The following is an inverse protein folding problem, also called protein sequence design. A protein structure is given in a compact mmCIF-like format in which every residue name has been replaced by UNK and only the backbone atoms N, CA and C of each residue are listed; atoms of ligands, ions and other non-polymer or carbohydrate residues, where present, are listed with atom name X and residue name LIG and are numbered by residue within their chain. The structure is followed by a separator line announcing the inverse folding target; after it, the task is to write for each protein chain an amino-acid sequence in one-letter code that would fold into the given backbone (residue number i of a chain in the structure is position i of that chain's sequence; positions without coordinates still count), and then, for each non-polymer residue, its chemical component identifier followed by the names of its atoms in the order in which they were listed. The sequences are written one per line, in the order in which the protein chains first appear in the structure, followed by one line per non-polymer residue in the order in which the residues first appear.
data_IF_064734306921
#
_entry.id   IF_064734306921
#
_cell.length_a   1.000
_cell.length_b   1.000
_cell.length_c   1.000
_cell.angle_alpha   90.00
_cell.angle_beta   90.00
_cell.angle_gamma   90.00
#
_symmetry.space_group_name_H-M   'P 1'
#
loop_
_entity.id
_entity.type
_entity.pdbx_description
1 polymer ?
#
# COMPACT_ATOMS: atom_id res chain seq x y z
N UNK A 1 17.07 -5.79 -10.11
CA UNK A 1 17.11 -7.02 -11.06
C UNK A 1 17.10 -8.62 -10.35
N UNK A 2 18.26 -9.13 -9.46
CA UNK A 2 18.68 -10.01 -8.96
C UNK A 2 17.27 -10.55 -7.61
N UNK A 3 17.05 -9.49 -6.97
CA UNK A 3 15.66 -9.30 -5.85
C UNK A 3 14.27 -9.91 -6.78
N UNK A 4 14.13 -9.18 -8.02
CA UNK A 4 12.94 -9.37 -8.73
C UNK A 4 12.84 -10.49 -9.57
N UNK A 5 14.05 -10.88 -9.97
CA UNK A 5 14.26 -12.29 -10.34
C UNK A 5 14.08 -13.80 -9.36
N UNK A 6 14.11 -13.36 -8.32
CA UNK A 6 13.69 -14.63 -7.12
C UNK A 6 12.01 -14.82 -6.51
N UNK A 7 11.94 -13.63 -7.82
CA UNK A 7 9.89 -13.58 -6.90
C UNK A 7 10.01 -12.45 -5.59
N UNK A 8 10.78 -12.27 -5.56
CA UNK A 8 10.88 -11.04 -4.38
C UNK A 8 10.33 -9.68 -4.69
N UNK A 9 9.01 -9.16 -4.31
CA UNK A 9 8.32 -7.87 -5.03
C UNK A 9 8.45 -6.87 -4.17
N UNK A 10 10.21 -6.90 -3.50
CA UNK A 10 10.07 -5.63 -2.39
C UNK A 10 12.21 -5.19 -3.12
N UNK A 11 12.26 -4.01 -2.44
CA UNK A 11 13.43 -3.29 -2.71
C UNK A 11 13.83 -2.81 -1.30
N UNK A 12 15.53 -2.95 -1.18
CA UNK A 12 15.85 -1.84 0.54
C UNK A 12 16.14 -0.91 -0.16
N UNK A 13 16.15 0.08 0.14
CA UNK A 13 16.76 1.80 0.10
C UNK A 13 17.57 2.23 1.34
N UNK A 14 18.11 2.67 1.26
CA UNK A 14 19.37 3.27 2.07
C UNK A 14 19.54 5.14 2.07
N UNK A 15 18.80 5.51 2.75
CA UNK A 15 18.66 6.85 3.32
C UNK A 15 19.74 7.66 3.27
N UNK A 16 20.55 7.10 3.48
CA UNK A 16 22.24 7.99 3.30
C UNK A 16 22.46 7.83 2.01
N UNK A 17 21.87 7.25 1.14
CA UNK A 17 22.33 7.40 -0.08
C UNK A 17 21.18 8.23 -1.25
N UNK A 18 20.43 8.02 -0.65
CA UNK A 18 19.43 9.38 -1.08
C UNK A 18 20.04 10.60 -0.80
N UNK A 19 20.20 10.96 0.30
CA UNK A 19 21.32 12.05 0.64
C UNK A 19 22.32 12.22 -0.01
N UNK A 20 23.08 11.30 -0.47
CA UNK A 20 24.32 11.86 -0.69
C UNK A 20 23.94 12.32 -2.72
N UNK A 21 23.08 11.48 -3.00
CA UNK A 21 22.61 12.03 -5.14
C UNK A 21 21.43 12.86 -4.52
N UNK A 22 20.95 13.41 -3.35
CA UNK A 22 19.57 14.69 -3.87
C UNK A 22 19.41 14.63 -1.78
N UNK A 23 19.17 15.99 -1.41
CA UNK A 23 19.26 16.16 0.03
C UNK A 23 17.78 16.68 -0.26
N UNK A 24 17.26 17.45 -1.19
CA UNK A 24 15.81 17.86 -0.97
C UNK A 24 14.41 17.07 -0.52
N UNK A 25 15.07 15.57 -1.87
CA UNK A 25 14.33 14.60 -1.89
C UNK A 25 14.25 13.65 -0.60
N UNK A 26 15.44 13.75 -0.05
CA UNK A 26 15.20 13.26 1.92
C UNK A 26 14.49 13.81 2.84
N UNK A 27 14.24 15.26 2.51
CA UNK A 27 14.21 16.46 3.22
C UNK A 27 11.99 15.76 2.92
N UNK A 28 12.08 16.29 1.76
CA UNK A 28 10.74 15.59 1.28
C UNK A 28 10.13 14.61 1.99
N UNK A 29 10.87 12.93 2.01
CA UNK A 29 10.68 12.09 2.20
C UNK A 29 10.55 11.67 3.66
N UNK A 30 11.38 12.45 4.69
CA UNK A 30 11.27 12.63 6.02
C UNK A 30 10.46 13.25 6.53
N UNK A 31 9.64 14.18 5.95
CA UNK A 31 8.41 15.52 6.66
C UNK A 31 7.35 14.72 5.55
N UNK A 32 7.11 14.03 4.66
CA UNK A 32 5.92 13.87 3.90
C UNK A 32 6.26 12.40 3.43
N UNK A 33 6.18 11.37 4.26
CA UNK A 33 6.63 10.20 3.66
C UNK A 33 5.41 9.37 2.66
N UNK A 34 3.93 9.55 3.00
CA UNK A 34 2.91 9.27 2.81
C UNK A 34 2.57 9.72 1.23
N UNK A 35 3.42 10.44 0.71
CA UNK A 35 3.35 11.37 -0.17
C UNK A 35 4.40 11.03 -1.04
N UNK A 36 5.36 10.78 -0.95
CA UNK A 36 6.78 10.48 -1.79
C UNK A 36 7.15 9.16 -1.27
N UNK A 37 7.10 8.01 -0.37
CA UNK A 37 7.02 6.80 -0.70
C UNK A 37 6.49 5.57 -1.75
N UNK A 38 5.03 6.37 -1.92
CA UNK A 38 3.71 5.47 -3.01
C UNK A 38 4.43 6.29 -4.69
N UNK A 39 4.97 7.33 -4.49
CA UNK A 39 5.48 7.69 -5.64
C UNK A 39 6.71 7.07 -5.91
N UNK A 40 7.98 6.85 -5.16
CA UNK A 40 8.92 6.18 -5.06
C UNK A 40 8.85 4.91 -5.67
N UNK A 41 7.80 3.89 -5.08
CA UNK A 41 7.36 2.52 -5.48
C UNK A 41 6.75 2.26 -7.05
N UNK A 42 5.91 4.18 -7.53
CA UNK A 42 5.49 4.18 -8.96
C UNK A 42 6.40 4.30 -9.90
N UNK A 43 7.68 4.66 -9.47
CA UNK A 43 8.85 5.07 -10.09
C UNK A 43 9.28 3.87 -10.42
N UNK A 44 9.54 3.02 -9.08
CA UNK A 44 10.28 1.58 -9.24
C UNK A 44 9.83 0.87 -10.26
N UNK A 45 8.49 0.81 -10.18
CA UNK A 45 7.75 -0.13 -10.96
C UNK A 45 7.65 0.22 -12.64
N UNK A 46 7.43 1.65 -13.24
CA UNK A 46 7.55 1.99 -14.29
C UNK A 46 8.95 1.51 -14.71
N UNK A 47 10.30 1.66 -14.13
CA UNK A 47 11.55 1.17 -14.14
C UNK A 47 11.76 -0.06 -14.47
N UNK A 48 11.46 -1.19 -13.53
CA UNK A 48 10.87 -2.26 -13.68
C UNK A 48 10.15 -2.86 -15.03
N UNK A 49 9.06 -2.14 -14.99
CA UNK A 49 8.77 -2.57 -16.65
C UNK A 49 9.71 -2.31 -17.98
N UNK A 50 10.28 -1.67 -17.87
CA UNK A 50 11.01 -1.37 -18.90
C UNK A 50 12.24 -1.62 -18.82
N UNK A 51 12.68 -2.30 -18.01
CA UNK A 51 13.60 -3.59 -18.31
C UNK A 51 13.31 -4.78 -18.05
N UNK A 52 12.01 -5.12 -18.25
CA UNK A 52 11.28 -6.55 -18.59
C UNK A 52 10.92 -6.38 -19.64
N UNK A 53 10.39 -5.21 -20.56
CA UNK A 53 11.21 -5.04 -21.85
C UNK A 53 11.51 -5.21 -22.55
N UNK A 54 13.19 -4.57 -22.23
CA UNK A 54 14.54 -4.35 -23.15
C UNK A 54 14.77 -6.20 -22.71
N UNK A 55 14.50 -6.52 -21.61
CA UNK A 55 14.84 -8.45 -21.44
C UNK A 55 14.40 -9.24 -22.34
N UNK A 56 12.79 -9.46 -22.55
CA UNK A 56 12.18 -9.75 -23.53
C UNK A 56 12.64 -9.70 -24.46
N UNK A 57 13.40 -8.32 -25.44
CA UNK A 57 13.86 -8.29 -26.58
C UNK A 57 15.53 -9.52 -26.65
N UNK A 58 15.89 -9.21 -25.30
CA UNK A 58 17.14 -10.08 -25.40
C UNK A 58 17.24 -11.77 -25.52
N UNK A 59 16.09 -12.28 -25.53
CA UNK A 59 15.60 -13.28 -25.36
C UNK A 59 16.53 -14.18 -24.08
N UNK A 60 16.59 -13.38 -23.21
CA UNK A 60 16.67 -14.22 -21.81
C UNK A 60 15.21 -14.36 -20.98
N UNK A 61 14.80 -15.67 -20.41
CA UNK A 61 13.71 -16.15 -20.35
C UNK A 61 13.41 -15.14 -18.66
N UNK A 62 12.71 -14.36 -19.15
CA UNK A 62 11.50 -13.94 -17.81
C UNK A 62 11.23 -14.60 -17.06
N UNK A 63 10.80 -14.21 -15.32
CA UNK A 63 10.53 -14.95 -14.47
C UNK A 63 9.21 -15.65 -15.12
N UNK A 64 9.07 -16.98 -15.31
CA UNK A 64 8.32 -17.69 -14.87
C UNK A 64 7.42 -17.72 -13.90
N UNK A 65 5.86 -17.36 -14.49
CA UNK A 65 4.60 -17.77 -13.39
C UNK A 65 4.41 -16.30 -12.83
N UNK A 66 3.43 -15.83 -13.35
CA UNK A 66 2.60 -14.55 -12.26
C UNK A 66 2.07 -13.34 -12.85
N UNK A 67 1.24 -13.49 -14.08
CA UNK A 67 0.84 -12.49 -14.82
C UNK A 67 -0.29 -11.25 -14.25
N UNK A 68 0.71 -10.83 -13.04
CA UNK A 68 0.23 -9.40 -12.49
C UNK A 68 1.03 -8.31 -12.65
N UNK A 69 0.11 -6.96 -12.55
CA UNK A 69 1.51 -5.80 -12.56
C UNK A 69 2.66 -5.75 -11.66
N UNK A 70 3.60 -5.77 -11.85
CA UNK A 70 4.73 -5.71 -11.08
C UNK A 70 4.22 -4.08 -9.41
N UNK A 71 4.40 -5.65 -8.65
CA UNK A 71 4.53 -4.66 -7.47
C UNK A 71 5.46 -4.45 -6.80
N UNK A 72 6.05 -3.32 -6.63
CA UNK A 72 7.32 -3.53 -5.36
C UNK A 72 7.06 -2.77 -4.40
N UNK A 73 7.26 -3.08 -3.14
CA UNK A 73 7.67 -2.43 -1.80
C UNK A 73 9.04 -1.88 -1.85
N UNK A 74 9.25 -0.79 -1.79
CA UNK A 74 10.43 0.01 -0.75
C UNK A 74 10.22 0.28 0.76
N UNK A 75 11.36 -0.61 0.97
CA UNK A 75 11.83 -1.22 2.48
C UNK A 75 13.27 0.52 2.82
N UNK A 76 12.87 1.13 3.49
CA UNK A 76 13.59 2.17 3.91
C UNK A 76 14.37 2.14 5.30
N UNK A 77 15.67 1.97 4.84
CA UNK A 77 16.65 1.49 6.02
C UNK A 77 17.58 2.71 5.95
N UNK A 78 17.67 3.27 7.36
CA UNK A 78 18.28 4.33 7.99
C UNK A 78 19.11 4.23 9.44
N UNK A 79 20.29 4.84 9.72
CA UNK A 79 21.65 4.77 10.27
C UNK A 79 21.17 6.10 11.14
N UNK A 80 20.37 6.91 10.79
CA UNK A 80 19.93 8.11 11.97
C UNK A 80 19.70 7.85 13.19
N UNK A 81 20.22 9.03 13.78
CA UNK A 81 19.90 8.69 15.45
C UNK A 81 18.47 8.39 16.02
N UNK A 82 18.01 7.26 16.88
CA UNK A 82 16.88 6.72 17.00
C UNK A 82 16.09 7.25 17.70
N UNK A 83 15.11 7.84 18.15
CA UNK A 83 14.25 8.67 18.99
C UNK A 83 13.21 8.07 20.10
N UNK A 84 13.45 8.01 21.26
CA UNK A 84 12.99 7.00 22.47
C UNK A 84 11.16 7.17 22.65
N UNK A 85 10.72 6.08 22.76
CA UNK A 85 9.49 5.98 22.10
C UNK A 85 8.45 6.97 23.45
N UNK A 86 9.06 7.28 24.28
CA UNK A 86 8.76 8.31 25.14
C UNK A 86 9.12 9.97 24.60
N UNK A 87 9.67 10.22 23.61
CA UNK A 87 10.18 11.52 23.21
C UNK A 87 9.03 11.43 21.93
N UNK A 88 8.05 10.85 21.16
CA UNK A 88 6.99 11.25 20.45
C UNK A 88 6.02 11.83 20.82
N UNK A 89 6.52 12.84 20.51
CA UNK A 89 5.38 14.28 20.13
C UNK A 89 4.23 14.31 18.90
N UNK A 90 3.33 15.34 19.51
CA UNK A 90 2.51 15.86 18.47
C UNK A 90 3.21 15.96 17.15
N UNK A 91 4.29 16.96 17.28
CA UNK A 91 5.14 17.78 16.19
C UNK A 91 5.84 16.45 15.19
N UNK A 92 5.71 14.61 15.87
CA UNK A 92 6.38 14.03 15.14
C UNK A 92 5.09 12.97 14.11
N UNK A 93 3.82 13.52 14.29
CA UNK A 93 2.79 12.93 13.25
C UNK A 93 3.47 13.40 12.00
N UNK A 94 2.73 12.16 11.18
CA UNK A 94 3.12 11.84 9.69
C UNK A 94 5.12 11.72 9.07
N UNK A 95 5.48 12.29 10.52
CA UNK A 95 7.20 11.87 9.75
C UNK A 95 7.49 10.75 9.98
N UNK A 96 8.37 10.31 9.19
CA UNK A 96 9.60 9.34 9.35
C UNK A 96 10.71 9.28 10.88
N UNK A 97 10.25 8.26 11.26
CA UNK A 97 10.92 7.75 12.87
C UNK A 97 11.51 6.94 12.86
N UNK A 98 12.59 6.78 13.38
CA UNK A 98 13.64 5.69 13.96
C UNK A 98 12.91 5.31 15.49
N UNK A 99 12.44 4.62 15.79
CA UNK A 99 12.71 4.01 17.46
C UNK A 99 12.77 2.94 17.50
N UNK A 100 13.76 2.68 18.91
CA UNK A 100 13.97 1.61 19.17
C UNK A 100 13.16 0.37 19.99
N UNK A 101 13.00 -0.53 20.35
CA UNK A 101 11.95 -1.23 21.18
C UNK A 101 12.32 -2.90 21.38
N UNK A 102 11.59 -3.18 21.82
CA UNK A 102 11.07 -4.70 21.64
C UNK A 102 9.44 -5.24 20.89
N UNK A 103 9.80 -6.32 20.21
CA UNK A 103 8.25 -7.03 20.02
C UNK A 103 8.04 -7.70 21.58
N UNK A 104 6.89 -7.44 21.69
CA UNK A 104 6.38 -7.57 23.19
C UNK A 104 5.11 -8.70 22.53
N UNK A 105 4.57 -8.90 21.20
CA UNK A 105 3.49 -9.44 20.54
C UNK A 105 3.05 -9.04 19.16
N UNK A 106 3.08 -10.13 18.80
CA UNK A 106 2.15 -10.14 17.27
C UNK A 106 0.83 -10.89 17.55
N UNK A 107 0.10 -10.29 15.90
CA UNK A 107 -1.53 -10.61 15.55
C UNK A 107 -1.11 -11.42 15.00
N UNK A 108 -2.25 -12.68 14.99
CA UNK A 108 -2.29 -13.56 13.75
C UNK A 108 -2.63 -12.50 12.28
N UNK A 109 -1.87 -12.81 11.01
CA UNK A 109 -2.24 -12.51 9.77
C UNK A 109 -3.22 -12.68 9.17
N UNK A 110 -4.01 -11.42 9.03
CA UNK A 110 -5.20 -11.44 8.19
C UNK A 110 -4.90 -10.41 7.02
N UNK A 111 -5.58 -11.03 6.13
CA UNK A 111 -5.87 -10.80 4.59
C UNK A 111 -6.61 -9.33 4.65
N UNK A 112 -6.52 -8.03 4.37
CA UNK A 112 -6.62 -7.01 3.95
C UNK A 112 -6.88 -6.51 2.72
N UNK A 113 -8.36 -6.24 1.90
CA UNK A 113 -8.42 -5.73 1.00
C UNK A 113 -7.39 -4.68 0.48
N UNK A 114 -6.78 -4.16 -0.07
CA UNK A 114 -5.91 -3.02 -1.23
C UNK A 114 -7.09 -2.07 -2.34
N UNK A 115 -7.36 -3.21 -3.04
CA UNK A 115 -8.76 -2.49 -3.69
C UNK A 115 -9.44 -3.96 -3.79
N UNK A 116 -11.51 -3.01 -3.80
CA UNK A 116 -12.12 -3.48 -3.51
C UNK A 116 -12.94 -3.66 -4.83
N UNK A 117 -13.13 -4.48 -5.34
CA UNK A 117 -14.23 -4.35 -6.44
C UNK A 117 -16.20 -4.97 -6.30
N UNK A 118 -16.48 -3.77 -6.47
CA UNK A 118 -18.37 -3.94 -6.42
C UNK A 118 -19.10 -3.94 -7.43
N UNK A 119 -20.20 -4.23 -7.20
CA UNK A 119 -21.56 -4.14 -8.55
C UNK A 119 -22.46 -4.01 -7.44
N UNK A 120 -22.99 -2.99 -8.24
CA UNK A 120 -24.44 -2.85 -8.43
C UNK A 120 -25.37 -3.83 -8.50
N UNK A 121 -26.33 -3.90 -7.75
CA UNK A 121 -27.32 -5.10 -7.52
C UNK A 121 -28.11 -5.13 -8.92
N UNK A 122 -29.17 -3.82 -9.10
CA UNK A 122 -29.85 -3.57 -9.71
C UNK A 122 -29.04 -3.28 -11.49
N UNK A 123 -28.29 -2.58 -11.76
CA UNK A 123 -27.75 -2.20 -13.19
C UNK A 123 -26.92 -2.94 -13.49
N UNK A 124 -26.20 -3.66 -12.53
CA UNK A 124 -24.97 -4.58 -13.17
C UNK A 124 -23.61 -3.83 -13.14
N UNK A 125 -23.75 -2.31 -12.42
CA UNK A 125 -22.46 -1.44 -13.29
C UNK A 125 -21.34 -1.99 -12.06
N UNK A 126 -20.29 -2.13 -12.39
CA UNK A 126 -18.85 -2.45 -11.67
C UNK A 126 -18.07 -1.08 -11.41
N UNK A 127 -17.71 -0.64 -10.35
CA UNK A 127 -16.88 -0.18 -9.75
C UNK A 127 -15.68 -0.47 -8.90
N UNK A 128 -14.27 0.19 -8.81
CA UNK A 128 -13.21 -0.67 -7.93
C UNK A 128 -13.04 1.05 -7.07
N UNK A 129 -12.47 0.25 -6.00
CA UNK A 129 -12.54 1.58 -4.58
C UNK A 129 -11.12 1.35 -3.86
N UNK A 130 -10.03 2.19 -4.52
CA UNK A 130 -8.75 1.78 -3.43
C UNK A 130 -9.18 2.07 -2.02
N UNK A 131 -8.47 1.33 -0.99
CA UNK A 131 -8.11 1.28 0.23
C UNK A 131 -7.00 1.55 0.89
N UNK A 132 -7.06 2.90 1.16
CA UNK A 132 -5.63 3.76 0.77
C UNK A 132 -5.22 3.61 2.76
N UNK A 133 -3.72 3.17 2.73
CA UNK A 133 -3.29 3.02 4.05
C UNK A 133 -3.94 1.93 5.33
N UNK A 134 -3.30 1.52 5.89
CA UNK A 134 -3.54 -0.05 6.72
C UNK A 134 -4.35 0.02 7.52
N UNK A 135 -4.70 0.69 8.24
CA UNK A 135 -5.82 0.92 9.03
C UNK A 135 -7.48 1.41 8.30
N UNK A 136 -7.09 1.77 7.48
CA UNK A 136 -8.63 2.43 6.38
C UNK A 136 -9.33 1.49 6.07
N UNK A 137 -10.86 1.16 6.02
CA UNK A 137 -11.62 0.34 5.79
C UNK A 137 -12.44 1.17 4.10
N UNK A 138 -12.87 -0.12 3.54
CA UNK A 138 -13.36 0.30 2.26
C UNK A 138 -14.96 0.78 2.35
N UNK A 139 -15.00 2.13 1.76
CA UNK A 139 -16.58 2.67 1.89
C UNK A 139 -16.95 2.92 0.84
N UNK A 140 -17.95 1.81 0.73
CA UNK A 140 -19.23 1.74 -0.33
C UNK A 140 -19.80 2.99 -0.23
N UNK A 141 -20.06 3.58 -2.10
CA UNK A 141 -20.95 4.52 -2.40
C UNK A 141 -22.68 4.56 -2.31
N UNK A 142 -22.83 5.30 -1.56
CA UNK A 142 -24.73 5.08 -1.22
C UNK A 142 -25.27 5.24 -2.37
N UNK A 143 -24.93 5.94 -3.38
CA UNK A 143 -25.74 6.13 -4.75
C UNK A 143 -25.03 5.38 -5.81
N UNK A 144 -25.62 4.68 -6.93
CA UNK A 144 -24.73 4.12 -7.77
C UNK A 144 -24.99 5.43 -9.31
N UNK A 145 -23.66 5.04 -9.92
CA UNK A 145 -22.87 6.24 -11.03
C UNK A 145 -24.24 5.90 -11.86
N UNK A 146 -24.79 5.19 -12.35
CA UNK A 146 -25.72 5.07 -13.01
C UNK A 146 -27.14 5.01 -12.75
N UNK A 147 -27.65 5.43 -11.56
CA UNK A 147 -29.02 5.39 -11.17
C UNK A 147 -29.50 6.62 -11.85
N UNK A 148 -31.12 5.79 -12.35
CA UNK A 148 -31.66 6.45 -13.48
C UNK A 148 -31.38 6.85 -15.02
N UNK A 149 -30.33 6.08 -15.14
CA UNK A 149 -29.98 5.75 -16.70
C UNK A 149 -30.44 4.78 -17.26
N UNK A 150 -30.87 4.46 -18.54
CA UNK A 150 -31.70 3.20 -19.23
C UNK A 150 -30.44 2.50 -19.63
N UNK A 151 -30.47 1.39 -19.02
CA UNK A 151 -30.02 0.23 -19.65
C UNK A 151 -30.30 -0.41 -20.64
N UNK A 152 -29.19 -1.27 -21.31
CA UNK A 152 -29.98 -2.13 -22.97
C UNK A 152 -31.07 -3.00 -22.36
N UNK A 153 -30.74 -3.73 -21.05
CA UNK A 153 -31.66 -4.78 -20.53
C UNK A 153 -32.76 -4.68 -19.76
N UNK A 154 -33.32 -3.38 -19.80
CA UNK A 154 -34.17 -3.07 -19.55
C UNK A 154 -35.01 -2.88 -20.16
N UNK A 155 -36.28 -3.97 -20.58
CA UNK A 155 -37.42 -3.71 -21.37
C UNK A 155 -38.27 -2.51 -20.51
N UNK A 156 -37.76 -0.84 -20.71
CA UNK A 156 -39.33 -0.54 -20.70
C UNK A 156 -39.38 0.66 -19.04
N UNK A 157 -38.02 1.50 -18.65
CA UNK A 157 -37.87 1.65 -17.86
C UNK A 157 -36.48 2.39 -17.57
N UNK A 158 -36.75 3.12 -16.56
CA UNK A 158 -35.34 3.68 -16.05
C UNK A 158 -34.89 2.81 -14.57
N UNK A 159 -34.15 2.55 -14.43
CA UNK A 159 -33.35 1.53 -13.35
C UNK A 159 -33.30 2.57 -12.24
N UNK A 160 -33.84 2.99 -11.80
CA UNK A 160 -33.68 3.40 -10.42
C UNK A 160 -33.07 2.25 -9.28
N UNK A 161 -31.86 2.60 -9.02
CA UNK A 161 -30.87 1.36 -8.55
C UNK A 161 -30.71 1.45 -6.92
N UNK A 162 -32.03 2.57 -6.39
CA UNK A 162 -32.11 2.84 -5.03
C UNK A 162 -31.10 2.95 -3.96
N UNK A 163 -30.41 3.04 -2.94
CA UNK A 163 -29.85 3.45 -1.68
C UNK A 163 -28.96 2.45 -1.45
N UNK A 164 -28.00 2.41 -1.66
CA UNK A 164 -26.32 1.86 -1.55
C UNK A 164 -26.49 0.45 -2.20
N UNK A 165 -26.73 0.69 -3.75
CA UNK A 165 -26.92 -0.31 -4.12
C UNK A 165 -25.65 -1.84 -4.33
N UNK A 166 -24.53 -0.87 -4.28
CA UNK A 166 -23.69 -1.57 -5.08
C UNK A 166 -22.99 -3.26 -3.39
N UNK A 167 -22.38 -4.18 -3.70
CA UNK A 167 -22.30 -5.15 -3.42
C UNK A 167 -20.79 -6.09 -3.73
N UNK A 168 -19.98 -6.17 -2.65
CA UNK A 168 -18.41 -6.37 -2.66
C UNK A 168 -18.75 -7.45 -3.81
N UNK A 169 -17.36 -7.93 -4.54
CA UNK A 169 -17.23 -9.08 -5.10
C UNK A 169 -15.98 -9.66 -4.55
N UNK A 170 -15.51 -10.35 -3.89
CA UNK A 170 -14.67 -11.00 -2.87
C UNK A 170 -13.44 -11.74 -3.54
N UNK A 171 -14.25 -12.70 -4.96
CA UNK A 171 -12.84 -12.88 -6.05
C UNK A 171 -12.25 -11.68 -6.67
N UNK A 172 -12.97 -10.85 -7.05
CA UNK A 172 -11.89 -9.65 -7.82
C UNK A 172 -11.49 -8.63 -6.82
N UNK A 173 -11.12 -8.93 -5.63
CA UNK A 173 -10.60 -8.08 -4.94
C UNK A 173 -9.56 -8.48 -4.87
N UNK A 174 -8.06 -6.93 -4.44
CA UNK A 174 -6.90 -7.65 -4.42
C UNK A 174 -6.67 -7.06 -2.72
N UNK A 175 -5.67 -7.94 -2.63
CA UNK A 175 -5.82 -8.44 -1.04
C UNK A 175 -4.24 -8.25 -0.23
N UNK A 176 -3.88 -7.92 0.78
CA UNK A 176 -2.25 -8.35 1.29
C UNK A 176 -2.17 -8.66 2.60
N UNK A 177 -1.14 -9.31 2.72
CA UNK A 177 -0.94 -9.46 4.37
C UNK A 177 -0.90 -8.33 5.31
N UNK A 178 -1.73 -8.59 6.37
CA UNK A 178 -1.33 -7.47 7.34
C UNK A 178 -1.30 -8.48 8.41
N UNK A 179 -0.01 -7.74 9.60
CA UNK A 179 -0.03 -8.01 10.89
C UNK A 179 -0.27 -6.94 11.92
N UNK A 180 -0.47 -6.91 13.04
CA UNK A 180 -0.18 -6.05 14.25
C UNK A 180 0.80 -6.45 14.35
N UNK A 181 1.85 -5.64 15.10
CA UNK A 181 2.84 -5.59 16.02
C UNK A 181 2.49 -4.93 17.22
N UNK A 182 2.72 -5.22 18.45
CA UNK A 182 3.04 -4.19 19.74
C UNK A 182 4.55 -4.14 20.04
N UNK A 183 5.49 -2.72 20.13
CA UNK A 183 6.42 -2.34 20.27
C UNK A 183 6.11 -1.87 21.42
N UNK A 184 6.94 -2.22 22.41
CA UNK A 184 7.17 -2.08 24.17
C UNK A 184 9.08 -1.13 24.08
N UNK A 185 9.22 -0.49 24.79
CA UNK A 185 10.63 0.06 25.06
C UNK A 185 11.64 -0.54 25.68
N UNK A 186 12.65 -1.03 25.76
CA UNK A 186 13.73 -2.02 26.10
C UNK A 186 13.63 -1.15 28.04
N UNK A 187 13.74 -3.07 28.48
CA UNK A 187 13.83 -2.75 29.78
C UNK A 187 15.10 -1.81 30.73
N UNK A 188 15.99 -1.72 29.89
CA UNK A 188 17.41 -1.17 30.20
C UNK A 188 16.58 0.64 29.84
N UNK A 189 15.98 1.01 29.44
CA UNK A 189 15.61 2.14 29.15
C UNK A 189 14.88 2.75 30.01
N UNK A 190 14.50 1.71 31.28
CA UNK A 190 13.00 1.57 31.68
C UNK A 190 13.58 2.83 32.73
N UNK A 191 13.16 3.75 33.46
CA UNK A 191 12.98 4.56 35.15
C UNK A 191 13.03 3.38 36.36
N UNK A 192 13.82 3.21 36.83
CA UNK A 192 13.80 2.32 37.99
C UNK A 192 13.06 3.51 38.97
N UNK A 193 11.52 3.19 38.97
CA UNK A 193 10.86 3.81 40.44
C UNK A 193 9.90 4.89 39.71
N UNK A 194 8.81 4.24 39.97
CA UNK A 194 6.96 4.09 39.99
C UNK A 194 6.43 4.25 40.91
#
# INVERSE_FOLDING_TARGET
LAQWRRGQGYMDVYLAHVREYDQDLLELLQTRPIDFLPAMEAAAVDVLRRLEMDAAESGEDGPDGGGGPPEVQIVLQSDQHPLSIRDVTAAHVNKLLRIPGIIIGASRMRARAVSVRCKCKTCGAEKEIPVPGPFAQAALPGRCDRNGQATDDALGGEADCGPAPFVVIPDRCVYVDQQTLKLQEAPEVVPTGG
#
